data_IF_324894855642
#
_entry.id   IF_324894855642
#
_cell.length_a   1.000
_cell.length_b   1.000
_cell.length_c   1.000
_cell.angle_alpha   90.00
_cell.angle_beta   90.00
_cell.angle_gamma   90.00
#
_symmetry.space_group_name_H-M   'P 1'
#
loop_
_entity.id
_entity.type
_entity.pdbx_description
1 polymer ?
#
# COMPACT_ATOMS: atom_id res chain seq x y z
N UNK A 1 1.30 7.62 6.80
CA UNK A 1 1.91 6.23 7.95
C UNK A 1 3.41 6.45 7.34
N UNK A 2 4.15 6.85 7.25
CA UNK A 2 5.43 6.56 6.91
C UNK A 2 6.38 6.53 8.52
N UNK A 3 7.38 5.96 8.36
CA UNK A 3 8.23 4.99 9.37
C UNK A 3 7.22 4.40 10.12
N UNK A 4 6.18 3.59 9.53
CA UNK A 4 5.39 2.04 10.69
C UNK A 4 5.62 1.14 9.68
N UNK A 5 5.47 -0.33 10.15
CA UNK A 5 5.33 -1.17 9.32
C UNK A 5 4.06 -1.68 8.99
N UNK A 6 3.88 -2.02 8.14
CA UNK A 6 2.33 -2.22 7.10
C UNK A 6 2.21 -3.79 8.02
N UNK A 7 0.71 -3.99 8.39
CA UNK A 7 0.16 -5.16 9.16
C UNK A 7 -0.01 -6.13 7.77
N UNK A 8 -0.88 -5.32 6.66
CA UNK A 8 -1.50 -6.03 5.55
C UNK A 8 -0.87 -5.54 4.27
N UNK A 9 -1.10 -6.82 3.32
CA UNK A 9 -1.32 -6.20 1.84
C UNK A 9 -1.53 -5.00 1.46
N UNK A 10 -0.83 -4.01 0.72
CA UNK A 10 -1.03 -2.70 0.10
C UNK A 10 -0.53 -3.23 -1.48
N UNK A 11 -1.64 -3.09 -2.45
CA UNK A 11 -1.58 -3.46 -3.83
C UNK A 11 -2.08 -2.40 -4.80
N UNK A 12 -1.71 -2.07 -5.64
CA UNK A 12 -2.49 -1.21 -7.01
C UNK A 12 -3.04 -1.96 -7.55
N UNK A 13 -5.11 -1.38 -7.89
CA UNK A 13 -5.51 -2.15 -8.79
C UNK A 13 -6.03 -2.23 -9.59
N UNK A 14 -6.61 -1.35 -10.87
CA UNK A 14 -5.35 -1.92 -11.50
C UNK A 14 -3.88 -1.13 -11.61
N UNK A 15 -2.93 -2.40 -12.42
CA UNK A 15 -2.60 -3.59 -12.47
C UNK A 15 -2.33 -5.20 -11.78
N UNK A 16 -2.81 -4.78 -10.28
CA UNK A 16 -2.31 -6.10 -9.33
C UNK A 16 -1.58 -6.06 -8.52
N UNK A 17 -0.12 -5.04 -8.69
CA UNK A 17 0.89 -5.36 -8.35
C UNK A 17 1.01 -4.94 -6.99
N UNK A 18 2.22 -5.79 -6.02
CA UNK A 18 1.87 -5.26 -4.79
C UNK A 18 3.13 -3.98 -4.36
N UNK A 19 2.85 -3.10 -3.35
CA UNK A 19 3.01 -1.89 -3.45
C UNK A 19 3.49 -2.08 -1.59
N UNK A 20 3.30 -2.33 -1.00
CA UNK A 20 3.87 -2.97 0.57
C UNK A 20 2.99 -4.35 1.05
N UNK A 21 3.77 -5.34 1.28
CA UNK A 21 4.06 -6.75 2.26
C UNK A 21 3.51 -6.50 3.60
N UNK A 22 2.93 -7.43 4.54
CA UNK A 22 3.05 -7.89 5.65
C UNK A 22 4.76 -7.56 6.26
N UNK A 23 4.80 -6.52 6.73
CA UNK A 23 6.15 -6.57 7.85
C UNK A 23 7.16 -5.37 7.21
N UNK A 24 6.90 -4.69 6.07
CA UNK A 24 7.71 -4.15 5.39
C UNK A 24 7.59 -2.36 6.08
N UNK A 25 8.68 -1.56 5.69
CA UNK A 25 8.45 -0.40 6.39
C UNK A 25 7.99 0.72 5.12
N UNK A 26 7.18 1.36 5.54
CA UNK A 26 6.55 2.45 4.94
C UNK A 26 7.28 3.43 4.72
N UNK A 27 8.03 3.48 3.60
CA UNK A 27 8.69 4.97 3.55
C UNK A 27 8.34 5.81 2.69
N UNK A 28 8.62 6.95 2.06
CA UNK A 28 8.01 8.00 1.36
C UNK A 28 8.07 7.89 -0.50
N UNK A 29 8.77 6.63 -0.81
CA UNK A 29 8.72 6.00 -2.03
C UNK A 29 7.38 5.33 -2.36
N UNK A 30 6.91 4.77 -1.48
CA UNK A 30 5.11 4.14 -1.28
C UNK A 30 4.04 5.07 -1.35
N UNK A 31 4.36 6.31 -1.65
CA UNK A 31 3.41 7.52 -1.56
C UNK A 31 2.74 7.83 -2.96
N UNK A 32 3.54 8.11 -4.35
CA UNK A 32 2.88 8.04 -5.18
C UNK A 32 2.01 6.97 -5.58
N UNK A 33 2.19 6.02 -5.12
CA UNK A 33 1.44 4.59 -5.81
C UNK A 33 0.04 4.83 -4.71
N UNK A 34 -0.18 5.93 -3.76
CA UNK A 34 -1.52 5.61 -2.98
C UNK A 34 -2.01 6.48 -2.77
N UNK A 35 -1.77 7.77 -3.23
CA UNK A 35 -1.94 8.78 -3.77
C UNK A 35 -3.20 9.19 -4.41
N UNK A 36 -3.66 8.62 -5.74
CA UNK A 36 -4.44 8.32 -6.49
C UNK A 36 -6.00 7.72 -5.75
N UNK A 37 -5.30 7.13 -5.13
CA UNK A 37 -7.08 6.17 -4.70
C UNK A 37 -7.55 6.91 -3.73
N UNK A 38 -9.30 7.19 -3.76
CA UNK A 38 -10.02 7.78 -3.10
C UNK A 38 -11.09 6.55 -2.52
N UNK A 39 -10.80 5.33 -3.07
CA UNK A 39 -11.37 4.05 -2.30
C UNK A 39 -10.39 3.22 -1.98
N UNK A 40 -10.84 2.40 -0.85
CA UNK A 40 -9.63 1.33 -0.48
C UNK A 40 -11.19 -0.17 -0.16
N UNK A 41 -10.66 -0.82 -1.23
CA UNK A 41 -11.00 -2.37 -1.02
C UNK A 41 -10.49 -3.33 -0.28
N UNK A 42 -11.62 -3.80 0.95
CA UNK A 42 -10.89 -5.13 1.74
C UNK A 42 -11.28 -6.52 1.19
N UNK A 43 -10.50 -7.03 0.70
CA UNK A 43 -10.73 -8.39 0.42
C UNK A 43 -10.35 -9.42 1.42
N UNK A 44 -11.30 -10.02 1.60
CA UNK A 44 -11.16 -11.05 2.46
C UNK A 44 -11.04 -12.63 2.67
#
# INVERSE_FOLDING_TARGET
AIGRISAEVVAECPPGISILLPGELITEQHLPYLNDYETLDVVK
#
